data_IF_712300629151
#
_entry.id   IF_712300629151
#
_cell.length_a   1.000
_cell.length_b   1.000
_cell.length_c   1.000
_cell.angle_alpha   90.00
_cell.angle_beta   90.00
_cell.angle_gamma   90.00
#
_symmetry.space_group_name_H-M   'P 1'
#
loop_
_entity.id
_entity.type
_entity.pdbx_description
1 polymer ?
#
# COMPACT_ATOMS: atom_id res chain seq x y z
N UNK A 1 -3.57 -27.57 -18.92
CA UNK A 1 -2.89 -27.23 -17.35
C UNK A 1 -3.01 -25.64 -17.17
N UNK A 2 -1.91 -25.27 -17.41
CA UNK A 2 -1.06 -23.62 -16.92
C UNK A 2 -2.18 -22.46 -18.02
N UNK A 3 -2.37 -23.18 -18.92
CA UNK A 3 -3.39 -22.08 -20.09
C UNK A 3 -4.93 -22.17 -19.55
N UNK A 4 -5.54 -23.06 -18.30
CA UNK A 4 -6.90 -22.87 -17.59
C UNK A 4 -6.50 -21.98 -16.42
N UNK A 5 -5.47 -21.97 -16.04
CA UNK A 5 -5.36 -21.19 -14.87
C UNK A 5 -4.64 -20.00 -14.87
N UNK A 6 -4.32 -19.83 -16.38
CA UNK A 6 -4.48 -18.36 -16.89
C UNK A 6 -5.59 -17.79 -16.96
N UNK A 7 -6.46 -18.78 -17.93
CA UNK A 7 -8.06 -17.68 -18.15
C UNK A 7 -8.56 -17.95 -16.83
N UNK A 8 -8.71 -18.91 -16.27
CA UNK A 8 -9.39 -18.27 -14.82
C UNK A 8 -9.15 -17.47 -14.04
N UNK A 9 -7.57 -16.87 -14.00
CA UNK A 9 -6.96 -15.90 -12.94
C UNK A 9 -7.73 -14.49 -14.22
N UNK A 10 -7.66 -14.56 -15.27
CA UNK A 10 -7.73 -13.19 -15.92
C UNK A 10 -9.06 -13.12 -16.02
N UNK A 11 -9.93 -14.15 -15.84
CA UNK A 11 -11.23 -13.79 -15.92
C UNK A 11 -11.82 -13.22 -14.49
N UNK A 12 -11.21 -13.91 -13.09
CA UNK A 12 -11.45 -13.24 -11.80
C UNK A 12 -10.70 -11.65 -12.04
N UNK A 13 -9.82 -11.45 -12.75
CA UNK A 13 -9.05 -10.06 -12.37
C UNK A 13 -10.08 -9.06 -12.89
N UNK A 14 -10.80 -9.45 -14.35
CA UNK A 14 -11.31 -8.57 -14.99
C UNK A 14 -12.64 -8.49 -14.36
N UNK A 15 -13.12 -9.49 -13.83
CA UNK A 15 -14.58 -9.27 -12.76
C UNK A 15 -14.12 -8.40 -11.22
N UNK A 16 -13.61 -8.56 -10.80
CA UNK A 16 -12.95 -7.40 -9.63
C UNK A 16 -12.37 -6.32 -10.60
N UNK A 17 -12.00 -5.66 -11.65
CA UNK A 17 -11.87 -4.72 -12.25
C UNK A 17 -13.08 -3.95 -12.47
N UNK A 18 -13.73 -4.99 -13.11
CA UNK A 18 -15.61 -4.11 -13.19
C UNK A 18 -16.30 -3.70 -12.11
N UNK A 19 -15.99 -4.15 -11.00
CA UNK A 19 -17.05 -4.22 -10.03
C UNK A 19 -16.23 -2.89 -9.51
N UNK A 20 -14.62 -2.62 -9.05
CA UNK A 20 -14.38 -1.27 -8.52
C UNK A 20 -14.71 -0.56 -9.61
N UNK A 21 -14.78 -0.59 -10.97
CA UNK A 21 -15.15 0.58 -11.89
C UNK A 21 -16.65 0.98 -11.86
N UNK A 22 -17.25 0.00 -11.64
CA UNK A 22 -19.24 0.04 -11.25
C UNK A 22 -19.26 1.50 -10.25
N UNK A 23 -18.25 1.20 -9.16
CA UNK A 23 -18.35 2.12 -7.76
C UNK A 23 -17.17 3.12 -7.98
N UNK A 24 -16.97 4.17 -8.79
CA UNK A 24 -16.25 5.03 -8.94
C UNK A 24 -15.27 5.51 -7.38
N UNK A 25 -16.37 5.96 -7.02
CA UNK A 25 -16.49 7.08 -5.53
C UNK A 25 -15.22 6.78 -4.83
N UNK A 26 -15.13 5.42 -4.75
CA UNK A 26 -13.85 5.41 -3.36
C UNK A 26 -12.68 5.50 -4.18
N UNK A 27 -12.54 4.95 -5.56
CA UNK A 27 -11.00 5.18 -6.55
C UNK A 27 -11.42 6.99 -6.64
N UNK A 28 -11.87 7.52 -7.24
CA UNK A 28 -11.75 8.82 -7.52
C UNK A 28 -11.12 9.38 -6.01
N UNK A 29 -12.15 9.17 -5.08
CA UNK A 29 -11.62 10.10 -3.44
C UNK A 29 -10.12 9.36 -3.23
N UNK A 30 -9.65 8.40 -3.48
CA UNK A 30 -8.18 7.80 -3.44
C UNK A 30 -7.42 8.47 -4.26
N UNK A 31 -7.73 8.86 -5.70
CA UNK A 31 -6.65 10.09 -6.69
C UNK A 31 -6.85 11.42 -6.10
N UNK A 32 -8.03 11.75 -6.12
CA UNK A 32 -8.12 13.03 -5.85
C UNK A 32 -7.95 14.04 -4.39
N UNK A 33 -8.22 13.17 -3.44
CA UNK A 33 -7.70 13.20 -1.81
C UNK A 33 -6.16 13.87 -1.57
N UNK A 34 -5.19 12.91 -2.43
CA UNK A 34 -4.10 13.23 -2.06
C UNK A 34 -2.83 14.25 -2.77
N UNK A 35 -3.96 14.43 -4.31
CA UNK A 35 -3.26 15.72 -4.89
C UNK A 35 -3.91 17.25 -4.58
N UNK A 36 -4.91 17.11 -3.49
CA UNK A 36 -5.62 17.95 -2.77
C UNK A 36 -4.76 18.43 -1.63
N UNK A 37 -4.17 16.94 -0.80
CA UNK A 37 -3.74 17.38 0.23
C UNK A 37 -1.81 17.76 -0.10
N UNK A 38 -1.41 17.28 -1.09
CA UNK A 38 0.02 17.76 -1.71
C UNK A 38 -0.32 19.17 -2.02
N UNK A 39 -1.27 20.20 -2.63
CA UNK A 39 -1.54 21.27 -3.02
C UNK A 39 -1.68 22.11 -2.00
N UNK A 40 -2.72 21.41 -1.14
CA UNK A 40 -2.75 22.34 0.61
C UNK A 40 -1.56 22.59 1.12
N UNK A 41 -0.73 20.99 1.67
CA UNK A 41 0.55 21.21 2.54
C UNK A 41 1.73 21.57 1.67
N UNK A 42 2.21 21.81 0.38
CA UNK A 42 2.71 22.51 0.00
C UNK A 42 3.23 23.48 0.45
N UNK A 43 2.61 24.67 0.41
CA UNK A 43 2.72 26.01 1.03
C UNK A 43 3.25 25.81 2.36
N UNK A 44 2.88 24.86 3.65
CA UNK A 44 3.12 25.01 4.87
C UNK A 44 4.53 24.61 4.90
N UNK A 45 4.84 23.27 3.98
CA UNK A 45 6.09 22.75 3.91
C UNK A 45 7.31 23.87 3.50
N UNK A 46 6.72 23.97 2.21
CA UNK A 46 7.85 24.94 1.51
C UNK A 46 8.28 26.80 2.38
N UNK A 47 7.33 26.90 3.27
CA UNK A 47 7.63 27.96 4.37
C UNK A 47 8.84 27.93 5.40
N UNK A 48 8.51 26.61 5.79
CA UNK A 48 9.72 25.62 6.46
C UNK A 48 10.84 25.03 6.25
N UNK A 49 10.79 24.42 4.86
CA UNK A 49 12.11 23.98 4.27
C UNK A 49 12.90 24.50 2.89
N UNK A 50 12.23 25.37 2.50
CA UNK A 50 12.21 25.71 1.03
C UNK A 50 11.69 25.09 -0.04
N UNK A 51 11.81 25.93 -1.14
CA UNK A 51 10.78 25.28 -2.36
C UNK A 51 11.30 23.57 -2.35
N UNK A 52 12.49 23.38 -2.62
CA UNK A 52 12.57 22.29 -3.53
C UNK A 52 11.95 20.89 -1.94
N UNK A 53 12.54 21.05 -1.24
CA UNK A 53 12.90 20.07 0.25
C UNK A 53 11.10 20.28 0.30
N UNK A 54 10.35 21.53 0.81
CA UNK A 54 8.93 21.50 1.07
C UNK A 54 7.85 20.68 0.28
N UNK A 55 8.76 21.07 -1.50
CA UNK A 55 7.54 20.36 -1.97
C UNK A 55 8.09 18.81 -2.28
N UNK A 56 9.35 18.00 -2.05
CA UNK A 56 9.63 16.95 -2.02
C UNK A 56 8.89 16.07 -0.69
N UNK A 57 8.72 17.13 0.16
CA UNK A 57 8.06 16.39 1.53
C UNK A 57 6.72 16.37 1.22
N UNK A 58 6.04 17.14 0.86
CA UNK A 58 4.32 17.64 0.62
C UNK A 58 4.26 16.50 -0.05
N UNK A 59 4.64 15.88 -1.37
CA UNK A 59 4.18 15.24 -2.37
C UNK A 59 4.60 13.32 -1.74
N UNK A 60 6.66 13.17 -1.11
CA UNK A 60 6.41 11.85 -0.51
C UNK A 60 5.58 11.45 0.64
N UNK A 61 5.16 12.82 1.86
CA UNK A 61 4.53 12.18 2.81
C UNK A 61 2.69 12.33 2.71
N UNK A 62 2.92 13.11 1.47
CA UNK A 62 1.11 12.54 1.03
C UNK A 62 0.95 11.66 0.63
N UNK A 63 1.74 10.70 -0.59
CA UNK A 63 1.78 9.76 -1.08
C UNK A 63 2.22 8.57 -0.03
N UNK A 64 3.30 8.45 1.03
CA UNK A 64 3.09 7.44 1.91
C UNK A 64 2.11 7.19 2.81
N UNK A 65 1.31 8.69 3.38
CA UNK A 65 0.14 8.57 4.49
C UNK A 65 -1.20 7.92 3.41
N UNK A 66 -0.82 8.31 2.12
CA UNK A 66 -2.87 8.21 1.63
C UNK A 66 -2.12 6.70 1.06
N UNK A 67 -0.89 6.07 0.45
CA UNK A 67 -0.62 4.88 0.43
C UNK A 67 -0.96 4.01 1.85
N UNK A 68 -1.32 4.09 2.79
CA UNK A 68 -1.00 3.20 4.11
C UNK A 68 -2.84 3.85 4.20
N UNK A 69 -3.38 4.57 3.95
CA UNK A 69 -5.10 4.45 4.42
C UNK A 69 -5.61 3.57 3.07
N UNK A 70 -4.73 3.22 1.71
CA UNK A 70 -5.19 2.65 1.00
C UNK A 70 -5.12 0.84 1.15
N UNK A 71 -4.05 0.63 2.35
CA UNK A 71 -3.98 -0.44 2.86
C UNK A 71 -5.56 -2.01 2.78
N UNK A 72 -6.10 -0.70 2.97
CA UNK A 72 -8.02 -1.62 3.23
C UNK A 72 -8.16 -1.94 2.07
N UNK A 73 -8.27 -1.92 0.76
CA UNK A 73 -8.38 -2.54 -0.32
C UNK A 73 -8.14 -4.02 -0.53
N UNK A 74 -7.11 -4.36 0.03
CA UNK A 74 -6.62 -5.75 0.12
C UNK A 74 -7.42 -6.01 1.61
N UNK A 75 -7.32 -5.77 2.12
CA UNK A 75 -7.40 -6.62 3.94
C UNK A 75 -9.39 -6.52 3.60
N UNK A 76 -9.75 -5.43 2.84
CA UNK A 76 -11.59 -5.76 2.91
C UNK A 76 -11.74 -7.01 2.21
N UNK A 77 -11.31 -7.35 0.46
CA UNK A 77 -11.33 -7.94 -0.41
C UNK A 77 -10.85 -9.34 0.21
N UNK A 78 -10.01 -9.25 1.25
CA UNK A 78 -9.98 -10.84 2.03
C UNK A 78 -10.67 -10.85 3.13
N UNK A 79 -11.36 -9.77 4.21
CA UNK A 79 -12.16 -9.96 5.20
C UNK A 79 -13.66 -10.17 4.77
N UNK A 80 -14.02 -9.69 3.74
CA UNK A 80 -15.46 -9.96 2.97
C UNK A 80 -15.70 -11.48 2.74
N UNK A 81 -14.42 -12.22 1.84
CA UNK A 81 -14.69 -13.28 1.26
C UNK A 81 -14.74 -14.10 3.32
N UNK A 82 -14.01 -14.42 3.83
CA UNK A 82 -13.96 -15.11 5.08
C UNK A 82 -15.49 -15.02 6.02
N UNK A 83 -16.09 -13.60 5.58
CA UNK A 83 -17.56 -13.42 6.47
C UNK A 83 -18.07 -13.85 5.83
N UNK A 84 -18.44 -13.43 4.30
CA UNK A 84 -19.20 -14.39 2.98
C UNK A 84 -19.39 -15.73 3.18
N UNK A 85 -18.65 -16.23 3.97
CA UNK A 85 -18.16 -17.96 3.68
C UNK A 85 -18.63 -18.42 2.80
N UNK A 86 -17.74 -18.23 1.46
CA UNK A 86 -16.96 -18.03 0.21
C UNK A 86 -16.34 -18.72 -0.29
N UNK A 87 -15.31 -18.57 1.03
CA UNK A 87 -14.33 -19.32 0.81
C UNK A 87 -14.44 -20.87 1.39
N UNK A 88 -15.43 -21.64 1.98
CA UNK A 88 -16.01 -22.80 1.76
C UNK A 88 -16.63 -23.33 0.62
N UNK A 89 -17.19 -22.01 -0.56
CA UNK A 89 -17.91 -22.52 -1.82
C UNK A 89 -17.27 -22.67 -2.81
N UNK A 90 -15.62 -22.10 -2.27
CA UNK A 90 -14.76 -21.37 -3.57
C UNK A 90 -13.67 -23.11 -3.73
N UNK A 91 -13.41 -23.65 -2.36
CA UNK A 91 -13.45 -24.78 -2.25
C UNK A 91 -14.07 -26.00 -2.71
N UNK A 92 -15.12 -26.28 -3.23
CA UNK A 92 -15.93 -26.77 -3.66
C UNK A 92 -16.00 -26.37 -5.37
N UNK A 93 -15.06 -25.26 -6.06
CA UNK A 93 -14.55 -25.38 -7.08
C UNK A 93 -13.73 -25.55 -7.25
N UNK A 94 -12.86 -25.62 -9.30
CA UNK A 94 -11.65 -26.12 -9.37
C UNK A 94 -10.87 -24.82 -9.25
N UNK A 95 -10.94 -23.83 -8.53
CA UNK A 95 -9.88 -22.61 -8.40
C UNK A 95 -9.66 -22.76 -7.32
N UNK A 96 -7.61 -22.59 -7.27
CA UNK A 96 -6.90 -22.78 -6.47
C UNK A 96 -7.51 -21.31 -5.54
N UNK A 97 -6.58 -21.25 -4.30
CA UNK A 97 -7.28 -20.10 -3.00
C UNK A 97 -5.46 -19.05 -3.92
N UNK A 98 -4.34 -19.89 -4.54
CA UNK A 98 -3.75 -19.03 -4.76
C UNK A 98 -4.44 -18.09 -5.90
N UNK A 99 -4.91 -18.39 -6.88
CA UNK A 99 -6.04 -17.66 -8.25
C UNK A 99 -6.57 -16.96 -7.63
N UNK A 100 -7.31 -17.32 -6.76
CA UNK A 100 -8.37 -16.05 -5.89
C UNK A 100 -7.51 -15.00 -5.06
N UNK A 101 -6.49 -15.41 -4.30
CA UNK A 101 -5.80 -13.97 -3.98
C UNK A 101 -5.02 -13.43 -5.01
N UNK A 102 -4.49 -13.63 -6.03
CA UNK A 102 -3.67 -13.00 -7.05
C UNK A 102 -4.79 -12.26 -8.11
N UNK A 103 -6.01 -12.87 -8.30
CA UNK A 103 -7.43 -11.95 -9.05
C UNK A 103 -7.70 -10.89 -8.01
N UNK A 104 -7.73 -10.98 -6.79
CA UNK A 104 -7.76 -9.84 -5.76
C UNK A 104 -6.62 -8.84 -5.74
N UNK A 105 -5.51 -9.35 -5.55
CA UNK A 105 -4.19 -8.66 -5.44
C UNK A 105 -3.86 -7.93 -6.59
N UNK A 106 -3.83 -8.32 -7.35
CA UNK A 106 -3.70 -7.55 -9.35
C UNK A 106 -3.81 -5.98 -9.31
N UNK A 107 -5.95 -6.29 -9.19
CA UNK A 107 -6.15 -5.08 -9.38
C UNK A 107 -5.93 -4.20 -8.19
N UNK A 108 -5.94 -4.55 -6.57
CA UNK A 108 -5.34 -3.75 -5.49
C UNK A 108 -3.85 -3.06 -5.73
N UNK A 109 -2.85 -4.08 -6.24
CA UNK A 109 -1.54 -3.22 -6.46
C UNK A 109 -1.72 -2.43 -7.94
N UNK A 110 -2.74 -2.65 -8.71
CA UNK A 110 -2.62 -1.60 -10.16
C UNK A 110 -3.81 -0.13 -9.59
N UNK A 111 -4.15 -0.41 -8.77
CA UNK A 111 -5.13 1.17 -7.97
C UNK A 111 -3.78 1.71 -7.65
N UNK A 112 -3.08 0.95 -6.55
CA UNK A 112 -1.99 1.41 -5.36
C UNK A 112 -0.73 2.16 -6.26
N UNK A 113 -0.14 1.73 -7.43
CA UNK A 113 0.33 2.13 -8.41
C UNK A 113 -0.29 3.27 -9.54
N UNK A 114 -1.38 3.36 -9.70
CA UNK A 114 -2.13 4.17 -10.31
C UNK A 114 -2.06 5.35 -9.70
N UNK A 115 -2.92 5.36 -7.92
CA UNK A 115 -2.41 6.54 -6.86
C UNK A 115 -1.33 7.26 -6.98
N UNK A 116 -0.09 6.48 -6.78
CA UNK A 116 1.51 6.67 -6.82
C UNK A 116 1.61 7.45 -7.84
N UNK A 117 1.50 6.76 -9.16
CA UNK A 117 1.84 7.86 -10.24
C UNK A 117 0.98 8.93 -10.20
N UNK A 118 -0.01 8.83 -10.49
CA UNK A 118 -1.10 9.96 -10.18
C UNK A 118 -0.25 10.80 -9.32
N UNK A 119 -0.07 10.93 -8.04
CA UNK A 119 0.50 11.88 -7.37
C UNK A 119 1.87 12.45 -7.91
N UNK A 120 2.95 11.61 -8.08
CA UNK A 120 4.06 12.05 -8.71
C UNK A 120 3.91 12.93 -9.92
N UNK A 121 3.10 12.42 -10.86
CA UNK A 121 3.08 12.79 -11.95
C UNK A 121 2.61 14.22 -11.88
N UNK A 122 1.56 14.47 -10.64
CA UNK A 122 0.69 15.55 -10.59
C UNK A 122 1.93 17.06 -9.91
N UNK A 123 3.10 16.10 -9.33
CA UNK A 123 4.10 17.03 -8.59
C UNK A 123 4.91 17.42 -9.89
N UNK A 124 5.41 16.15 -10.95
CA UNK A 124 6.33 16.75 -11.83
C UNK A 124 5.79 17.94 -12.39
N UNK A 125 4.28 17.85 -12.86
CA UNK A 125 3.08 18.50 -13.89
C UNK A 125 3.15 20.03 -13.52
N UNK A 126 2.51 20.14 -12.17
CA UNK A 126 2.15 21.43 -11.48
C UNK A 126 3.19 22.00 -10.79
N UNK A 127 4.46 21.24 -9.98
CA UNK A 127 5.14 21.90 -9.35
C UNK A 127 6.62 21.89 -9.77
N UNK A 128 6.74 21.13 -10.57
CA UNK A 128 8.45 21.15 -11.30
C UNK A 128 9.09 20.14 -10.62
N UNK A 129 8.56 18.99 -9.78
CA UNK A 129 9.09 17.94 -8.88
C UNK A 129 10.38 17.64 -10.08
N UNK A 130 11.90 17.75 -9.59
CA UNK A 130 12.47 17.09 -10.37
C UNK A 130 12.62 15.28 -10.23
N UNK A 131 12.75 14.47 -11.02
CA UNK A 131 12.81 13.04 -11.08
C UNK A 131 13.57 12.73 -11.98
N UNK A 132 15.19 12.99 -11.30
CA UNK A 132 16.12 12.96 -12.44
C UNK A 132 16.40 11.11 -12.38
N UNK A 133 16.08 10.00 -11.60
CA UNK A 133 16.51 8.92 -11.56
C UNK A 133 14.77 8.09 -11.43
N UNK A 134 14.05 7.93 -12.08
CA UNK A 134 12.85 7.46 -12.40
C UNK A 134 12.70 6.05 -12.44
N UNK A 135 14.05 5.18 -12.66
CA UNK A 135 13.68 3.91 -12.44
C UNK A 135 14.30 3.42 -10.96
N UNK A 136 15.18 3.83 -10.23
CA UNK A 136 15.14 3.98 -9.02
C UNK A 136 13.66 4.36 -8.46
N UNK A 137 12.88 5.66 -8.56
CA UNK A 137 11.82 5.93 -8.18
C UNK A 137 10.63 4.60 -8.47
N UNK A 138 10.76 4.07 -9.07
CA UNK A 138 9.65 3.24 -9.73
C UNK A 138 10.19 1.53 -9.21
N UNK A 139 11.02 1.19 -8.63
CA UNK A 139 11.25 0.33 -7.65
C UNK A 139 11.34 0.52 -6.50
N UNK A 140 11.04 1.85 -5.79
CA UNK A 140 10.45 1.87 -4.44
C UNK A 140 9.18 1.79 -4.60
N UNK A 141 8.88 2.13 -5.38
CA UNK A 141 7.23 2.24 -5.74
C UNK A 141 6.39 1.08 -5.75
N UNK A 142 7.17 0.19 -6.43
CA UNK A 142 6.73 -1.32 -6.59
C UNK A 142 7.17 -1.98 -5.50
N UNK A 143 8.10 -1.76 -4.86
CA UNK A 143 8.40 -2.35 -3.23
C UNK A 143 7.44 -1.92 -2.25
N UNK A 144 7.51 -0.61 -2.54
CA UNK A 144 6.20 0.05 -1.34
C UNK A 144 4.54 -0.84 -1.87
N UNK A 145 4.36 -0.66 -3.29
CA UNK A 145 2.67 -1.23 -3.25
C UNK A 145 3.15 -2.60 -2.57
N UNK A 146 3.90 -4.16 -2.73
CA UNK A 146 4.02 -5.10 -2.14
C UNK A 146 3.81 -5.13 -0.76
N UNK A 147 4.35 -4.12 -0.05
CA UNK A 147 4.51 -4.19 1.57
C UNK A 147 2.90 -3.95 1.74
N UNK A 148 2.70 -3.04 1.32
CA UNK A 148 1.22 -2.45 1.47
C UNK A 148 0.23 -3.82 1.40
N UNK A 149 0.34 -4.18 0.18
CA UNK A 149 -0.56 -5.60 -0.02
C UNK A 149 -0.23 -6.68 0.57
N UNK A 150 0.99 -6.83 1.50
CA UNK A 150 1.50 -7.24 2.83
C UNK A 150 0.76 -7.39 4.02
N UNK A 151 0.90 -5.83 4.12
CA UNK A 151 0.23 -5.42 5.59
C UNK A 151 -1.59 -5.75 5.33
N UNK A 152 -2.01 -5.60 4.05
CA UNK A 152 -3.37 -5.41 3.79
C UNK A 152 -4.03 -6.83 4.19
N UNK A 153 -3.01 -7.76 3.49
CA UNK A 153 -3.36 -9.06 3.93
C UNK A 153 -3.70 -9.98 5.06
N UNK A 154 -2.30 -9.45 6.13
CA UNK A 154 -2.38 -9.94 7.23
C UNK A 154 -3.71 -9.42 8.24
N UNK A 155 -3.79 -7.82 7.84
CA UNK A 155 -4.78 -6.71 9.08
C UNK A 155 -6.47 -7.83 8.45
N UNK A 156 -6.03 -7.95 6.75
CA UNK A 156 -7.59 -8.96 6.45
C UNK A 156 -7.70 -10.48 7.03
N UNK A 157 -6.54 -11.18 7.55
CA UNK A 157 -7.04 -12.57 8.38
C UNK A 157 -6.93 -12.15 9.35
N UNK A 158 -6.27 -10.98 10.21
CA UNK A 158 -6.31 -11.23 11.29
C UNK A 158 -7.56 -10.47 12.40
N UNK A 159 -8.36 -9.42 11.63
CA UNK A 159 -9.63 -8.24 12.09
C UNK A 159 -10.70 -9.87 11.74
N UNK A 160 -11.76 -9.24 12.98
CA UNK A 160 -13.14 -10.05 12.83
C UNK A 160 -14.09 -9.33 12.20
N UNK A 161 -14.11 -7.82 12.05
CA UNK A 161 -15.01 -7.14 11.20
C UNK A 161 -14.32 -5.97 10.60
N UNK A 162 -15.41 -5.92 9.62
CA UNK A 162 -15.12 -4.43 8.85
C UNK A 162 -14.65 -3.26 9.09
N UNK A 163 -15.51 -2.90 10.27
CA UNK A 163 -15.24 -1.58 11.16
C UNK A 163 -13.58 -1.78 11.83
N UNK A 164 -13.36 -3.14 12.62
CA UNK A 164 -12.04 -3.32 12.84
C UNK A 164 -11.10 -2.83 12.38
N UNK A 165 -11.20 -3.62 10.93
CA UNK A 165 -10.50 -3.22 9.89
C UNK A 165 -10.11 -1.82 9.27
N UNK A 166 -11.33 -1.00 9.44
CA UNK A 166 -11.15 0.70 9.12
C UNK A 166 -10.30 0.71 10.34
N UNK A 167 -10.99 0.68 11.46
CA UNK A 167 -9.91 1.46 12.55
C UNK A 167 -8.56 1.34 12.41
N UNK A 168 -8.11 -0.09 12.25
CA UNK A 168 -6.74 -0.44 12.23
C UNK A 168 -6.32 0.10 10.90
N UNK A 169 -6.65 0.27 9.71
CA UNK A 169 -6.09 0.91 8.51
C UNK A 169 -6.34 2.36 8.74
N UNK A 170 -7.39 3.15 9.48
CA UNK A 170 -7.22 4.47 9.56
C UNK A 170 -6.07 4.71 10.74
N UNK A 171 -6.45 4.36 11.81
CA UNK A 171 -4.99 4.59 13.07
C UNK A 171 -4.15 4.27 12.93
N UNK A 172 -3.63 3.06 12.46
CA UNK A 172 -2.38 2.52 12.21
C UNK A 172 -1.48 2.96 11.10
N UNK A 173 -2.18 3.82 10.17
CA UNK A 173 -1.56 4.08 9.02
C UNK A 173 -1.40 5.59 8.92
N UNK A 174 -2.04 5.78 10.03
CA UNK A 174 -2.07 7.41 10.26
C UNK A 174 -0.78 7.64 11.54
N UNK A 175 -0.29 6.46 12.29
CA UNK A 175 0.61 6.28 13.63
C UNK A 175 2.15 6.09 12.39
N UNK A 176 1.49 4.68 11.33
CA UNK A 176 2.74 4.28 10.86
C UNK A 176 3.16 5.39 10.18
N UNK A 177 2.63 6.54 9.23
CA UNK A 177 2.72 7.67 8.16
C UNK A 177 3.92 8.57 9.14
N UNK A 178 3.15 8.45 11.00
CA UNK A 178 3.15 9.64 11.50
C UNK A 178 4.97 9.62 11.65
N UNK A 179 5.65 8.47 12.55
CA UNK A 179 6.51 7.86 12.90
C UNK A 179 7.43 7.55 11.71
N UNK A 180 6.90 7.27 10.55
CA UNK A 180 7.78 7.14 9.61
C UNK A 180 8.55 8.61 9.00
N UNK A 181 7.75 9.56 9.49
CA UNK A 181 8.45 11.24 8.92
C UNK A 181 7.80 11.18 7.70
N UNK A 182 6.28 11.27 7.61
CA UNK A 182 5.63 11.41 6.14
C UNK A 182 4.69 12.51 6.49
N UNK A 183 4.73 12.85 7.32
CA UNK A 183 3.82 14.05 7.89
C UNK A 183 4.40 14.92 8.39
N UNK A 184 5.23 14.93 9.60
CA UNK A 184 6.54 15.69 9.99
C UNK A 184 7.60 14.78 9.64
N UNK A 185 8.58 15.88 9.32
CA UNK A 185 9.95 15.49 9.00
C UNK A 185 10.57 15.52 10.30
N UNK A 186 11.43 13.84 10.47
CA UNK A 186 12.03 13.84 11.34
C UNK A 186 12.67 14.18 12.11
N UNK A 187 13.74 15.31 11.73
CA UNK A 187 14.41 16.68 12.25
C UNK A 187 13.16 17.56 13.01
N UNK A 188 12.08 17.25 12.94
CA UNK A 188 11.30 18.32 13.98
C UNK A 188 10.64 17.59 14.93
N UNK A 189 10.36 16.09 14.78
CA UNK A 189 10.02 14.88 15.89
C UNK A 189 11.19 14.82 17.19
N UNK A 190 10.71 14.84 18.19
CA UNK A 190 11.42 14.20 19.67
C UNK A 190 12.31 12.84 19.15
N UNK A 191 13.63 13.07 19.68
CA UNK A 191 14.67 12.32 19.79
C UNK A 191 14.27 10.54 19.70
N UNK A 192 13.65 10.52 20.47
CA UNK A 192 13.13 8.89 20.59
C UNK A 192 12.23 8.25 19.72
N UNK A 193 11.47 9.40 18.43
CA UNK A 193 10.80 8.63 17.60
C UNK A 193 11.63 8.58 16.64
N UNK A 194 13.12 8.67 16.48
CA UNK A 194 14.02 8.88 15.61
C UNK A 194 14.48 7.38 15.93
N UNK A 195 14.25 7.06 17.14
CA UNK A 195 14.95 5.60 17.08
C UNK A 195 13.87 4.54 16.92
N UNK A 196 12.29 4.67 16.87
CA UNK A 196 11.36 3.88 16.69
C UNK A 196 11.11 3.85 15.47
N UNK A 197 11.45 4.94 14.76
CA UNK A 197 10.90 5.16 13.01
C UNK A 197 11.43 4.42 12.15
N UNK A 198 12.53 3.55 12.22
CA UNK A 198 12.72 2.36 11.46
C UNK A 198 12.23 1.16 11.29
N UNK A 199 11.02 0.87 12.84
CA UNK A 199 10.53 -0.26 12.78
C UNK A 199 9.35 0.13 11.84
N UNK A 200 8.58 1.49 11.49
CA UNK A 200 7.57 1.78 10.91
C UNK A 200 8.48 1.28 9.02
N UNK A 201 7.14 0.63 8.46
CA UNK A 201 7.62 0.80 7.15
C UNK A 201 7.11 1.86 6.07
N UNK A 202 6.54 2.82 6.96
CA UNK A 202 6.37 4.11 6.43
C UNK A 202 7.75 4.93 6.14
N UNK A 203 8.85 4.74 6.86
CA UNK A 203 9.85 5.32 7.58
C UNK A 203 10.77 4.94 5.76
N UNK A 204 10.83 3.57 5.98
CA UNK A 204 11.54 2.84 4.46
C UNK A 204 10.93 3.27 3.60
N UNK A 205 9.27 3.74 3.04
CA UNK A 205 9.02 4.06 1.61
C UNK A 205 9.46 5.84 1.69
N UNK A 206 9.76 6.39 2.70
CA UNK A 206 9.53 7.92 2.48
C UNK A 206 11.70 8.17 2.16
N UNK A 207 12.09 7.17 3.10
CA UNK A 207 13.78 7.38 2.80
C UNK A 207 14.44 6.82 1.49
N UNK A 208 13.30 5.69 1.10
CA UNK A 208 13.58 5.15 -0.33
C UNK A 208 13.26 6.50 -1.48
N UNK A 209 11.78 7.13 -1.38
CA UNK A 209 11.58 7.82 -2.37
C UNK A 209 12.38 9.16 -2.13
N UNK A 210 13.03 9.40 -0.94
CA UNK A 210 13.95 10.83 -1.04
C UNK A 210 15.42 10.09 -1.81
N UNK A 211 15.64 8.85 -1.23
CA UNK A 211 16.89 8.21 -2.00
C UNK A 211 17.02 8.27 -3.40
N UNK A 212 15.66 8.07 -4.08
CA UNK A 212 15.51 7.70 -5.30
C UNK A 212 15.62 9.36 -6.05
N UNK A 213 15.07 10.13 -5.52
CA UNK A 213 14.98 11.53 -6.12
C UNK A 213 16.66 12.27 -5.48
N UNK A 214 17.10 11.83 -4.73
CA UNK A 214 18.76 12.32 -4.74
C UNK A 214 19.68 11.67 -5.62
N UNK A 215 18.96 10.00 -5.98
CA UNK A 215 20.27 9.41 -6.70
C UNK A 215 21.14 8.63 -6.16
N UNK A 216 20.88 8.44 -4.90
CA UNK A 216 21.62 7.25 -3.80
C UNK A 216 20.97 6.26 -3.79
N UNK A 217 21.73 5.06 -5.20
CA UNK A 217 21.08 3.75 -5.26
C UNK A 217 21.10 3.33 -4.13
N UNK A 218 22.61 3.20 -3.01
CA UNK A 218 22.60 2.15 -1.81
C UNK A 218 21.23 2.53 -0.74
N UNK A 219 21.11 3.12 -0.28
CA UNK A 219 19.95 3.38 0.45
C UNK A 219 18.46 3.68 -0.47
N UNK A 220 18.36 3.32 -2.03
CA UNK A 220 17.39 2.96 -2.51
C UNK A 220 17.07 1.11 -2.60
N UNK A 221 18.17 0.48 -2.70
CA UNK A 221 18.32 -0.91 -2.56
C UNK A 221 17.99 -1.63 -1.02
N UNK A 222 18.43 -0.61 0.10
CA UNK A 222 18.35 -0.70 1.41
C UNK A 222 17.06 -1.19 1.54
N UNK A 223 16.29 0.33 1.68
CA UNK A 223 14.55 0.15 1.71
C UNK A 223 13.94 -0.72 0.77
N UNK A 224 13.92 -0.77 -0.68
CA UNK A 224 13.66 -1.92 -0.83
C UNK A 224 13.67 -3.18 -0.64
N UNK A 225 14.51 -3.36 -0.16
CA UNK A 225 14.98 -4.52 0.89
C UNK A 225 13.99 -5.07 1.63
N UNK A 226 14.20 -3.62 2.61
CA UNK A 226 13.29 -3.91 4.16
C UNK A 226 12.05 -4.09 3.70
N UNK A 227 11.61 -2.91 2.65
CA UNK A 227 10.24 -3.37 2.16
C UNK A 227 9.11 -3.97 1.67
N UNK A 228 10.71 -5.15 0.99
CA UNK A 228 10.00 -6.33 -0.13
C UNK A 228 10.20 -7.63 1.45
N UNK A 229 11.03 -7.26 2.23
CA UNK A 229 10.81 -8.58 4.01
C UNK A 229 9.59 -8.25 4.43
N UNK A 230 8.97 -7.18 4.53
CA UNK A 230 7.76 -6.44 5.19
C UNK A 230 6.79 -7.30 4.60
N UNK A 231 6.72 -7.45 2.96
CA UNK A 231 5.87 -7.99 2.13
C UNK A 231 5.75 -9.58 2.13
N UNK A 232 7.10 -10.09 2.60
CA UNK A 232 7.33 -11.26 2.59
C UNK A 232 6.51 -12.10 4.08
N UNK A 233 6.92 -11.73 5.24
CA UNK A 233 6.99 -12.15 6.24
C UNK A 233 5.13 -11.60 6.39
N UNK A 234 4.54 -10.59 5.87
CA UNK A 234 3.57 -10.04 6.31
C UNK A 234 2.22 -11.36 5.27
N UNK A 235 2.83 -11.27 4.20
CA UNK A 235 1.87 -12.50 3.14
C UNK A 235 2.22 -13.57 3.52
N UNK A 236 3.46 -14.45 4.42
CA UNK A 236 3.78 -15.61 4.42
C UNK A 236 3.06 -16.18 5.78
N UNK A 237 3.05 -15.08 6.79
CA UNK A 237 1.80 -15.13 8.35
C UNK A 237 0.55 -15.23 7.79
N UNK A 238 -0.13 -14.24 6.40
CA UNK A 238 -1.42 -14.04 6.22
C UNK A 238 -1.91 -15.73 5.68
N UNK A 239 -1.08 -15.78 4.26
CA UNK A 239 -1.28 -17.41 4.01
C UNK A 239 -1.46 -18.54 5.00
N UNK A 240 -0.12 -18.27 5.69
CA UNK A 240 -0.62 -19.82 7.02
C UNK A 240 -1.65 -19.66 7.89
N UNK A 241 -1.84 -18.42 8.09
CA UNK A 241 -3.27 -18.14 9.13
C UNK A 241 -4.51 -18.34 8.21
N UNK A 242 -4.77 -18.46 6.84
CA UNK A 242 -5.63 -18.80 5.75
C UNK A 242 -5.56 -20.02 6.08
N UNK A 243 -4.52 -20.77 5.58
CA UNK A 243 -4.72 -22.13 5.62
C UNK A 243 -4.72 -23.31 6.83
N UNK A 244 -4.40 -22.64 7.97
CA UNK A 244 -4.60 -23.04 9.05
C UNK A 244 -5.81 -23.15 10.09
N UNK A 245 -6.84 -22.42 9.47
CA UNK A 245 -8.47 -21.87 10.11
C UNK A 245 -9.12 -22.64 9.12
N UNK A 246 -8.67 -23.36 7.55
CA UNK A 246 -9.26 -24.01 7.30
C UNK A 246 -9.61 -25.70 7.45
N UNK A 247 -8.51 -26.09 8.77
CA UNK A 247 -9.02 -27.73 9.54
C UNK A 247 -9.56 -27.48 10.98
N UNK A 248 -9.88 -26.06 11.33
CA UNK A 248 -10.89 -26.07 12.69
C UNK A 248 -12.32 -26.42 13.10
N UNK A 249 -12.74 -26.04 11.33
CA UNK A 249 -14.20 -25.50 10.70
C UNK A 249 -14.75 -26.93 10.78
N UNK A 250 -14.30 -28.37 10.52
CA UNK A 250 -14.95 -29.33 10.59
C UNK A 250 -15.00 -30.27 11.80
N UNK A 251 -14.72 -29.26 13.07
CA UNK A 251 -14.26 -30.37 14.08
C UNK A 251 -15.68 -29.57 15.36
N UNK A 252 -16.65 -29.19 15.03
CA UNK A 252 -18.04 -28.80 15.45
C UNK A 252 -18.91 -29.02 14.55
#
# INVERSE_FOLDING_TARGET
MPRESAARLWVLIRHNVLLMAREPGPLLSRLVLPLVFVTLLRPLYTAGQGEGAGTEQAVVGTLVTFSLLAIGICGSAILTERLGRTWDRLRGTVLRPAELLAGKAVPAFAVLLAQQFAVVGFAVCAFGLPVPHPFLLLGVLLSWSWALLGLGALLGVLVRSLGALSAAYDIGGMLLSSVGGALVPLAALPAWVSDVAPASPGYWAVRGMRAALAGDAYAVVESCGTLLGVALVCGTVASVRLRGRGGRLVAL
#
